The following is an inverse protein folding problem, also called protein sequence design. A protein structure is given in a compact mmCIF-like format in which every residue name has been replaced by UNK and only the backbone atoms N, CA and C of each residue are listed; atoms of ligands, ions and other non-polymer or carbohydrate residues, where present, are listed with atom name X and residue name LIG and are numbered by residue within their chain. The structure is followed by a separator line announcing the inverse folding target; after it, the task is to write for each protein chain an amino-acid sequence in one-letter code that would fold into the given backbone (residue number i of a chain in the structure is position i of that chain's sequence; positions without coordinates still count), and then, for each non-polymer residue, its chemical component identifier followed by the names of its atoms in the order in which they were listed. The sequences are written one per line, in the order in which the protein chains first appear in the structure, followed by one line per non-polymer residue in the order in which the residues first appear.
data_IF_380514455111
#
_entry.id   IF_380514455111
#
_cell.length_a   1.000
_cell.length_b   1.000
_cell.length_c   1.000
_cell.angle_alpha   90.00
_cell.angle_beta   90.00
_cell.angle_gamma   90.00
#
_symmetry.space_group_name_H-M   'P 1'
#
loop_
_entity.id
_entity.type
_entity.pdbx_description
1 polymer ?
#
# COMPACT_ATOMS: atom_id res chain seq x y z
N UNK A 1 5.08 45.35 35.63
CA UNK A 1 5.97 44.48 34.71
C UNK A 1 5.76 43.13 35.47
N UNK A 2 5.66 42.51 36.48
CA UNK A 2 5.54 41.18 36.51
C UNK A 2 4.66 40.28 36.27
N UNK A 3 3.38 41.14 36.70
CA UNK A 3 2.19 40.17 35.77
C UNK A 3 2.30 40.40 34.45
N UNK A 4 3.17 41.22 33.36
CA UNK A 4 2.60 40.94 32.41
C UNK A 4 3.81 40.17 31.43
N UNK A 5 4.96 39.74 32.43
CA UNK A 5 6.06 38.84 32.26
C UNK A 5 5.33 37.00 32.64
N UNK A 6 4.54 36.92 33.76
CA UNK A 6 3.92 35.96 34.06
C UNK A 6 2.86 36.04 32.54
N UNK A 7 1.91 36.77 32.32
CA UNK A 7 1.56 36.47 31.32
C UNK A 7 1.87 35.60 29.59
N UNK A 8 2.80 36.38 29.62
CA UNK A 8 3.94 36.16 28.41
C UNK A 8 4.31 34.42 28.31
N UNK A 9 4.47 34.13 29.87
CA UNK A 9 5.47 32.78 29.97
C UNK A 9 3.96 32.11 29.73
N UNK A 10 2.81 32.26 30.19
CA UNK A 10 1.64 31.36 30.27
C UNK A 10 1.28 31.17 28.45
N UNK A 11 1.27 32.29 27.88
CA UNK A 11 0.84 32.37 26.66
C UNK A 11 2.30 31.66 26.33
N UNK A 12 3.30 31.32 26.35
CA UNK A 12 4.72 30.83 25.30
C UNK A 12 4.21 29.43 26.40
N UNK A 13 3.67 29.15 27.30
CA UNK A 13 3.61 27.44 27.50
C UNK A 13 2.45 27.29 26.87
N UNK A 14 1.25 27.53 26.92
CA UNK A 14 0.15 27.53 26.00
C UNK A 14 0.91 26.97 24.43
N UNK A 15 1.09 27.70 24.08
CA UNK A 15 1.68 27.90 22.83
C UNK A 15 2.35 26.32 22.91
N UNK A 16 3.31 26.18 23.60
CA UNK A 16 4.15 24.55 23.68
C UNK A 16 3.31 23.65 23.85
N UNK A 17 2.53 23.81 24.27
CA UNK A 17 1.24 22.60 24.67
C UNK A 17 1.03 22.25 23.65
N UNK A 18 0.25 23.34 22.65
CA UNK A 18 -0.63 22.79 21.51
C UNK A 18 0.51 22.79 20.37
N UNK A 19 1.59 22.90 20.70
CA UNK A 19 2.82 22.62 19.10
C UNK A 19 3.38 20.70 19.38
N UNK A 20 2.58 20.17 20.57
CA UNK A 20 3.07 18.73 20.40
C UNK A 20 2.22 17.70 20.35
N UNK A 21 0.80 18.11 19.64
CA UNK A 21 0.21 17.15 19.02
C UNK A 21 0.10 16.81 17.30
N UNK A 22 1.59 16.80 17.13
CA UNK A 22 2.44 15.65 16.08
C UNK A 22 0.87 14.85 15.71
N UNK A 23 -0.16 14.62 15.36
CA UNK A 23 -1.11 13.97 15.12
C UNK A 23 -0.84 12.44 14.64
N UNK A 24 -0.49 11.75 15.95
CA UNK A 24 0.21 10.04 15.30
C UNK A 24 -0.54 9.61 14.28
N UNK A 25 0.10 9.36 13.47
CA UNK A 25 -0.34 8.24 12.37
C UNK A 25 -0.32 6.92 12.83
N UNK A 26 -1.31 6.55 13.00
CA UNK A 26 -1.84 4.99 13.57
C UNK A 26 -0.13 4.53 13.81
N UNK A 27 -0.47 3.44 14.64
CA UNK A 27 0.94 3.01 15.01
C UNK A 27 0.99 2.14 13.72
N UNK A 28 -0.24 1.72 13.10
CA UNK A 28 -0.34 -0.03 12.01
C UNK A 28 0.55 1.19 10.65
N UNK A 29 0.19 2.16 10.52
CA UNK A 29 0.88 3.23 9.48
C UNK A 29 2.78 3.07 9.29
N UNK A 30 3.08 2.79 10.61
CA UNK A 30 4.55 3.14 10.91
C UNK A 30 4.99 1.80 10.31
N UNK A 31 3.84 0.29 11.55
CA UNK A 31 5.04 -0.76 10.75
C UNK A 31 4.59 -0.98 9.64
N UNK A 32 3.22 -0.78 8.42
CA UNK A 32 3.26 -1.06 7.02
C UNK A 32 4.30 -0.56 6.53
N UNK A 33 4.81 0.66 7.01
CA UNK A 33 5.78 1.56 6.71
C UNK A 33 7.32 0.55 6.29
N UNK A 34 7.71 -0.09 7.45
CA UNK A 34 8.71 -0.36 7.70
C UNK A 34 8.86 -2.32 6.94
N UNK A 35 7.40 -2.75 6.96
CA UNK A 35 7.30 -3.98 6.20
C UNK A 35 7.49 -3.54 4.51
N UNK A 36 6.83 -2.38 3.83
CA UNK A 36 7.32 -2.12 2.54
C UNK A 36 8.95 -1.61 2.55
N UNK A 37 9.53 -0.88 3.14
CA UNK A 37 11.06 -0.42 3.29
C UNK A 37 12.02 -2.14 3.21
N UNK A 38 11.35 -3.07 4.27
CA UNK A 38 11.75 -4.69 4.36
C UNK A 38 11.95 -4.76 2.83
N UNK A 39 10.80 -4.66 2.18
CA UNK A 39 10.86 -5.46 0.86
C UNK A 39 11.17 -5.25 -0.37
N UNK A 40 11.11 -3.48 -0.08
CA UNK A 40 12.27 -3.00 -1.40
C UNK A 40 12.94 -2.61 -1.61
N UNK A 41 14.06 -2.72 -0.13
CA UNK A 41 15.80 -2.45 0.24
C UNK A 41 16.42 -2.97 1.21
N UNK A 42 15.88 -3.63 2.29
CA UNK A 42 15.88 -4.30 3.48
C UNK A 42 15.77 -3.51 4.73
N UNK A 43 16.37 -3.70 5.89
CA UNK A 43 15.79 -3.44 7.57
C UNK A 43 16.77 -2.19 7.47
N UNK A 44 15.95 -0.71 7.63
CA UNK A 44 16.54 0.15 8.44
C UNK A 44 17.59 0.82 7.16
N UNK A 45 16.95 0.62 5.53
CA UNK A 45 17.78 1.26 4.88
C UNK A 45 17.62 2.82 4.44
N UNK A 46 17.01 3.07 4.90
CA UNK A 46 16.79 5.49 4.81
C UNK A 46 17.36 5.71 5.94
N UNK A 47 17.97 5.16 6.98
CA UNK A 47 18.31 5.64 7.99
C UNK A 47 19.53 6.56 7.58
N UNK A 48 20.47 6.07 6.75
CA UNK A 48 21.26 6.74 6.77
C UNK A 48 21.81 7.13 5.23
N UNK A 49 20.89 7.80 4.43
CA UNK A 49 20.88 7.43 2.88
C UNK A 49 20.48 9.38 3.15
N UNK A 50 20.87 10.20 1.70
CA UNK A 50 20.71 11.46 1.68
C UNK A 50 19.36 11.46 1.62
N UNK A 51 19.19 13.07 1.99
CA UNK A 51 17.50 13.66 1.85
C UNK A 51 16.82 13.23 1.23
N UNK A 52 17.25 13.19 -0.21
CA UNK A 52 16.63 12.70 -1.87
C UNK A 52 16.18 11.58 -1.43
N UNK A 53 17.16 10.36 -1.14
CA UNK A 53 16.51 9.07 -0.90
C UNK A 53 15.32 9.15 -0.29
N UNK A 54 15.71 9.72 0.89
CA UNK A 54 14.65 9.55 2.31
C UNK A 54 13.09 10.22 1.66
N UNK A 55 13.40 11.12 0.54
CA UNK A 55 12.13 11.85 0.46
C UNK A 55 11.65 11.24 -0.97
N UNK A 56 11.96 10.43 -1.71
CA UNK A 56 11.58 9.45 -2.83
C UNK A 56 10.84 8.15 -2.00
N UNK A 57 11.69 7.26 -0.89
CA UNK A 57 10.76 6.68 0.12
C UNK A 57 9.49 6.64 0.67
N UNK A 58 9.81 8.20 1.40
CA UNK A 58 8.54 8.87 1.78
C UNK A 58 7.59 8.91 0.99
N UNK A 59 7.57 9.40 -0.59
CA UNK A 59 7.02 9.91 -1.69
C UNK A 59 6.34 8.13 -1.45
N UNK A 60 6.53 7.31 -1.32
CA UNK A 60 6.49 5.70 -1.88
C UNK A 60 5.40 5.50 -0.63
N UNK A 61 5.49 5.44 0.41
CA UNK A 61 5.30 5.55 1.82
C UNK A 61 3.74 6.26 1.68
N UNK A 62 3.43 7.61 1.48
CA UNK A 62 2.82 8.19 1.41
C UNK A 62 1.69 8.03 0.49
N UNK A 63 2.03 7.59 -0.88
CA UNK A 63 1.22 7.63 -2.19
C UNK A 63 0.74 5.63 -1.58
N UNK A 64 1.46 4.61 -0.98
CA UNK A 64 0.75 3.19 -0.73
C UNK A 64 -0.38 3.93 0.18
N UNK A 65 -0.26 4.22 1.35
CA UNK A 65 -1.07 4.58 2.32
C UNK A 65 -2.78 5.78 2.23
N UNK A 66 -2.00 6.88 0.90
CA UNK A 66 -2.98 7.52 0.38
C UNK A 66 -4.14 6.53 -0.58
N UNK A 67 -3.52 5.66 -0.94
CA UNK A 67 -4.09 4.22 -2.10
C UNK A 67 -5.30 3.62 -1.67
N UNK A 68 -4.46 3.22 -0.29
CA UNK A 68 -5.30 2.17 0.49
C UNK A 68 -6.18 2.83 1.39
N UNK A 69 -5.35 3.26 2.46
CA UNK A 69 -5.69 3.34 4.02
C UNK A 69 -6.83 4.91 3.74
N UNK A 70 -6.34 5.87 2.73
CA UNK A 70 -6.94 6.97 3.08
C UNK A 70 -8.42 6.68 3.45
N UNK A 71 -9.17 7.11 4.35
CA UNK A 71 -10.75 7.70 4.31
C UNK A 71 -11.05 8.94 5.21
N UNK A 72 -12.05 9.49 5.15
CA UNK A 72 -12.54 10.83 6.05
C UNK A 72 -11.46 11.42 6.39
N UNK A 73 -10.69 12.01 5.50
CA UNK A 73 -10.14 13.30 5.39
C UNK A 73 -8.69 12.66 6.35
N UNK A 74 -8.62 11.50 6.48
CA UNK A 74 -7.62 11.47 8.02
C UNK A 74 -6.20 11.34 7.13
N UNK A 75 -6.30 11.61 5.48
CA UNK A 75 -4.71 11.51 4.79
C UNK A 75 -4.71 12.95 4.28
N UNK A 76 -5.76 13.95 4.25
CA UNK A 76 -5.22 15.30 3.94
C UNK A 76 -3.81 15.63 3.90
N UNK A 77 -3.32 15.48 5.62
CA UNK A 77 -1.71 16.24 5.80
C UNK A 77 -0.77 14.92 5.28
N UNK A 78 -1.00 14.04 4.82
CA UNK A 78 0.22 13.04 4.25
C UNK A 78 -0.25 13.24 2.10
N UNK A 79 -1.52 13.83 2.11
CA UNK A 79 -1.77 14.25 0.86
C UNK A 79 -1.44 15.66 0.38
N UNK A 80 -0.73 16.54 1.47
CA UNK A 80 -0.30 17.75 1.28
C UNK A 80 1.12 17.46 1.21
N UNK A 81 1.97 16.40 2.36
CA UNK A 81 3.34 16.36 2.49
C UNK A 81 3.60 15.46 0.74
N UNK A 82 3.03 14.56 0.42
CA UNK A 82 2.95 14.31 -0.89
C UNK A 82 3.29 15.36 -2.22
N UNK A 83 2.11 16.82 -1.79
CA UNK A 83 2.26 17.17 -3.32
C UNK A 83 3.80 18.03 -2.45
N UNK A 84 4.08 18.33 -1.49
CA UNK A 84 5.14 19.32 -1.06
C UNK A 84 6.27 18.80 -1.62
N UNK A 85 6.61 17.20 -1.90
CA UNK A 85 7.58 16.43 -2.09
C UNK A 85 7.89 16.65 -3.61
N UNK A 86 6.42 16.73 -4.29
CA UNK A 86 6.32 17.15 -5.63
C UNK A 86 6.17 15.94 -6.32
N UNK A 87 5.45 15.05 -6.00
CA UNK A 87 4.62 13.74 -5.88
C UNK A 87 3.26 13.82 -6.13
N UNK A 88 2.42 12.68 -6.63
CA UNK A 88 0.80 12.54 -6.24
C UNK A 88 0.46 13.13 -7.73
N UNK A 89 0.86 13.33 -8.58
CA UNK A 89 0.32 14.17 -9.90
C UNK A 89 -0.64 14.73 -9.71
N UNK A 90 -1.66 14.88 -10.52
CA UNK A 90 -2.26 16.00 -10.70
C UNK A 90 -3.52 16.51 -10.01
N UNK A 91 -3.82 15.21 -8.74
CA UNK A 91 -5.46 15.06 -8.55
C UNK A 91 -5.29 16.30 -7.30
N UNK A 92 -6.92 16.24 -7.17
CA UNK A 92 -7.20 16.92 -5.71
C UNK A 92 -7.22 15.87 -4.62
N UNK A 93 -7.20 16.45 -3.29
CA UNK A 93 -7.34 15.50 -2.42
C UNK A 93 -9.05 14.96 -1.79
N UNK A 94 -9.64 15.48 -2.60
CA UNK A 94 -11.73 15.21 -2.84
C UNK A 94 -11.28 14.29 -3.82
N UNK A 95 -10.58 14.33 -4.60
CA UNK A 95 -10.84 13.12 -5.58
C UNK A 95 -10.68 11.46 -4.81
N UNK A 96 -9.94 10.97 -3.84
CA UNK A 96 -9.38 10.16 -3.40
C UNK A 96 -9.87 10.07 -2.17
N UNK A 97 -9.77 11.13 -1.36
CA UNK A 97 -11.25 10.75 -0.29
C UNK A 97 -12.61 10.53 -0.62
N UNK A 98 -13.25 9.69 -0.05
CA UNK A 98 -14.35 8.65 -0.02
C UNK A 98 -15.26 9.87 -0.17
N UNK A 99 -16.54 9.18 -1.22
CA UNK A 99 -17.37 10.60 -1.31
C UNK A 99 -18.88 9.53 -1.28
N UNK A 100 -19.83 10.50 -0.73
CA UNK A 100 -21.06 9.94 -0.22
C UNK A 100 -21.99 9.50 -1.39
N UNK A 101 -21.50 9.37 -2.46
CA UNK A 101 -21.85 8.59 -3.79
C UNK A 101 -21.47 7.54 -4.39
N UNK A 102 -20.58 7.32 -3.45
CA UNK A 102 -20.12 5.81 -3.52
C UNK A 102 -20.65 4.52 -3.05
N UNK A 103 -21.43 5.18 -1.63
CA UNK A 103 -22.29 4.43 -0.95
C UNK A 103 -23.70 4.46 -1.44
N UNK A 104 -24.01 5.41 -2.27
CA UNK A 104 -25.45 5.62 -2.58
C UNK A 104 -26.38 6.24 -1.31
N UNK A 105 -26.08 6.42 -0.02
CA UNK A 105 -26.73 7.12 0.84
C UNK A 105 -26.37 8.77 1.55
N UNK A 106 -27.00 9.88 0.84
CA UNK A 106 -27.51 10.47 1.68
C UNK A 106 -28.43 10.44 2.58
N UNK A 107 -27.98 11.09 3.72
CA UNK A 107 -28.56 11.08 4.65
C UNK A 107 -30.08 12.19 4.52
N UNK A 108 -31.05 11.77 4.84
CA UNK A 108 -32.50 12.35 4.64
C UNK A 108 -32.32 13.98 5.18
N UNK A 109 -31.12 13.74 6.19
CA UNK A 109 -31.24 15.27 6.95
C UNK A 109 -29.84 16.31 6.22
N UNK A 110 -29.15 15.55 4.83
CA UNK A 110 -27.94 16.12 4.84
C UNK A 110 -26.80 16.00 4.94
N UNK A 111 -26.57 15.19 6.31
CA UNK A 111 -25.14 15.01 6.72
C UNK A 111 -24.82 13.69 6.19
N UNK A 112 -23.45 14.15 5.84
CA UNK A 112 -22.96 13.01 5.66
C UNK A 112 -22.69 11.39 6.53
N UNK A 113 -22.99 10.61 5.40
CA UNK A 113 -22.90 9.12 5.74
C UNK A 113 -21.76 8.50 6.07
N UNK A 114 -21.18 8.36 7.85
CA UNK A 114 -20.00 7.83 8.44
C UNK A 114 -19.81 6.12 7.57
N UNK A 115 -18.79 6.34 6.97
CA UNK A 115 -18.27 5.15 6.42
C UNK A 115 -17.18 4.01 7.47
N UNK A 116 -17.81 3.17 7.54
CA UNK A 116 -17.06 2.48 8.37
C UNK A 116 -15.82 1.59 7.62
N UNK A 117 -14.93 1.43 8.55
CA UNK A 117 -13.73 0.99 8.56
C UNK A 117 -14.03 -0.43 7.49
N UNK A 118 -15.06 -1.17 7.75
CA UNK A 118 -15.14 -2.19 7.25
C UNK A 118 -15.46 -1.89 5.95
N UNK A 119 -16.48 -1.18 5.82
CA UNK A 119 -17.28 -0.55 4.45
C UNK A 119 -15.95 -0.46 3.58
N UNK A 120 -14.84 0.28 4.05
CA UNK A 120 -13.65 0.92 3.61
C UNK A 120 -13.35 0.26 2.87
N UNK A 121 -12.69 -1.26 3.31
CA UNK A 121 -11.87 -2.13 2.93
C UNK A 121 -12.61 -3.20 2.02
N UNK A 122 -13.48 -3.37 2.10
CA UNK A 122 -14.69 -3.88 1.05
C UNK A 122 -14.44 -3.28 -0.31
N UNK A 123 -14.07 -1.89 -1.03
CA UNK A 123 -13.33 -1.33 -1.49
C UNK A 123 -11.94 -1.25 -2.33
N UNK A 124 -11.71 -1.00 -1.12
CA UNK A 124 -9.78 -0.71 -1.23
C UNK A 124 -8.50 -1.72 -1.22
N UNK A 125 -9.60 -2.82 -0.42
CA UNK A 125 -8.54 -3.89 -0.02
C UNK A 125 -8.73 -4.97 -0.80
N UNK A 126 -9.67 -5.25 -2.14
CA UNK A 126 -10.27 -6.65 -2.79
C UNK A 126 -9.15 -6.75 -3.96
N UNK A 127 -7.78 -6.01 -4.22
CA UNK A 127 -6.90 -6.20 -5.09
C UNK A 127 -6.77 -5.17 -5.91
N UNK A 128 -5.14 -5.12 -6.33
CA UNK A 128 -5.35 -4.06 -7.30
C UNK A 128 -5.62 -4.03 -8.34
N UNK A 129 -6.15 -4.98 -9.32
CA UNK A 129 -6.73 -4.72 -10.76
C UNK A 129 -8.66 -4.87 -10.39
N UNK A 130 -8.76 -5.24 -9.21
CA UNK A 130 -10.38 -5.52 -9.20
C UNK A 130 -11.31 -4.42 -9.64
N UNK A 131 -12.35 -5.30 -10.11
CA UNK A 131 -13.47 -4.71 -10.88
C UNK A 131 -14.49 -4.77 -10.41
N UNK A 132 -14.98 -3.76 -9.74
CA UNK A 132 -16.21 -3.61 -9.00
C UNK A 132 -17.62 -3.67 -10.47
N UNK A 133 -18.66 -4.71 -9.98
CA UNK A 133 -19.89 -4.44 -10.46
C UNK A 133 -20.51 -3.04 -10.36
N UNK A 134 -19.99 -2.32 -10.59
CA UNK A 134 -20.04 -0.42 -10.49
C UNK A 134 -19.22 0.50 -10.60
N UNK A 135 -19.38 1.13 -12.36
CA UNK A 135 -18.84 1.89 -12.74
C UNK A 135 -17.94 3.55 -11.91
N UNK A 136 -18.84 3.59 -10.51
CA UNK A 136 -18.73 4.97 -10.34
C UNK A 136 -17.57 3.93 -8.89
N UNK A 137 -17.45 2.91 -8.41
CA UNK A 137 -16.65 2.60 -7.58
C UNK A 137 -15.08 2.16 -8.28
N UNK A 138 -15.34 1.82 -9.85
CA UNK A 138 -14.23 1.38 -10.16
C UNK A 138 -13.59 2.94 -10.54
N UNK A 139 -14.37 3.84 -11.41
CA UNK A 139 -13.53 5.59 -11.21
C UNK A 139 -12.74 6.22 -10.17
N UNK A 140 -13.41 5.75 -9.05
CA UNK A 140 -12.71 5.99 -7.59
C UNK A 140 -11.53 5.28 -7.47
N UNK A 141 -11.61 3.65 -7.59
CA UNK A 141 -10.13 2.89 -7.37
C UNK A 141 -9.13 3.60 -8.66
N UNK A 142 -9.51 3.41 -9.46
CA UNK A 142 -8.74 4.17 -10.84
C UNK A 142 -8.03 5.94 -9.86
N UNK A 143 -8.87 6.45 -9.75
CA UNK A 143 -7.85 7.66 -8.81
C UNK A 143 -7.40 7.55 -8.10
N UNK A 144 -7.52 6.43 -6.75
CA UNK A 144 -6.49 6.16 -5.89
C UNK A 144 -5.27 5.56 -6.36
N UNK A 145 -5.56 4.60 -7.07
CA UNK A 145 -4.34 3.56 -8.00
C UNK A 145 -3.64 5.25 -8.89
N UNK A 146 -3.92 6.22 -9.34
CA UNK A 146 -2.64 6.86 -10.14
C UNK A 146 -2.36 7.86 -8.95
N UNK A 147 -2.70 8.08 -8.08
CA UNK A 147 -1.83 8.71 -6.79
C UNK A 147 -0.25 7.70 -6.89
N UNK A 148 -1.05 6.00 -6.39
CA UNK A 148 0.55 5.33 -6.33
C UNK A 148 1.59 5.32 -7.52
N UNK A 149 0.80 5.01 -8.50
CA UNK A 149 1.29 5.35 -10.01
C UNK A 149 2.01 6.26 -10.56
N UNK A 150 1.23 7.74 -10.21
CA UNK A 150 2.27 8.97 -10.61
C UNK A 150 3.26 8.93 -9.63
N UNK A 151 3.16 8.27 -8.48
CA UNK A 151 4.41 8.64 -7.34
C UNK A 151 5.89 7.75 -7.64
N UNK A 152 5.50 6.13 -8.23
CA UNK A 152 6.18 5.38 -8.82
C UNK A 152 6.60 5.84 -9.75
N UNK A 153 5.88 6.34 -11.11
CA UNK A 153 6.68 7.13 -12.28
C UNK A 153 7.51 7.78 -11.81
N UNK A 154 7.37 8.72 -11.06
CA UNK A 154 7.80 10.06 -10.56
C UNK A 154 8.93 9.50 -10.01
N UNK A 155 9.33 9.17 -9.40
CA UNK A 155 10.45 7.88 -8.31
C UNK A 155 11.49 7.99 -9.28
N UNK A 156 10.77 6.72 -9.97
CA UNK A 156 11.46 6.27 -10.93
C UNK A 156 12.01 6.70 -12.42
N UNK A 157 11.05 7.36 -12.85
CA UNK A 157 11.35 8.32 -14.08
C UNK A 157 10.72 7.31 -15.41
N UNK A 158 9.81 6.38 -14.66
CA UNK A 158 9.71 5.39 -16.11
C UNK A 158 9.07 6.31 -17.26
N UNK A 159 8.22 7.05 -17.12
CA UNK A 159 7.72 7.67 -18.40
C UNK A 159 7.50 9.30 -17.93
N UNK A 160 7.50 10.02 -19.13
CA UNK A 160 7.51 11.93 -18.72
C UNK A 160 6.14 12.12 -19.28
N UNK A 161 5.33 11.05 -19.87
CA UNK A 161 3.97 11.52 -20.81
C UNK A 161 2.94 10.17 -20.79
N UNK A 162 3.00 10.16 -19.31
CA UNK A 162 1.54 8.80 -19.16
C UNK A 162 0.32 9.54 -19.71
N UNK A 163 0.03 10.62 -20.08
CA UNK A 163 -1.09 11.09 -19.98
C UNK A 163 -1.84 10.25 -21.74
N UNK A 164 -0.84 10.43 -22.40
CA UNK A 164 -1.32 10.09 -23.72
C UNK A 164 -0.93 8.12 -24.35
N UNK A 165 -0.23 8.00 -23.85
CA UNK A 165 0.52 6.38 -23.74
C UNK A 165 0.35 5.47 -22.42
N UNK A 166 -0.21 6.35 -21.63
CA UNK A 166 -0.34 5.43 -20.00
C UNK A 166 1.17 5.33 -19.11
N UNK A 167 1.12 4.24 -18.35
CA UNK A 167 2.03 3.98 -17.15
C UNK A 167 2.73 2.69 -18.02
N UNK A 168 3.85 2.78 -17.79
CA UNK A 168 5.09 1.82 -17.77
C UNK A 168 4.97 0.45 -16.97
N UNK A 169 4.66 -0.77 -17.90
CA UNK A 169 4.34 -1.90 -17.29
C UNK A 169 5.26 -2.82 -15.84
N UNK A 170 6.69 -2.31 -16.15
CA UNK A 170 7.27 -2.07 -14.76
C UNK A 170 7.08 -1.36 -13.55
N UNK A 171 6.63 0.00 -14.28
CA UNK A 171 5.86 1.12 -13.17
C UNK A 171 4.36 0.06 -12.56
N UNK A 172 3.48 0.01 -13.40
CA UNK A 172 2.01 -1.03 -12.63
C UNK A 172 2.87 -2.11 -12.00
N UNK A 173 3.83 -3.05 -12.31
CA UNK A 173 3.74 -4.16 -11.73
C UNK A 173 4.61 -3.79 -10.38
N UNK A 174 5.61 -2.97 -10.01
CA UNK A 174 6.27 -2.14 -8.80
C UNK A 174 5.02 -1.72 -8.33
N UNK A 175 3.83 -1.22 -8.49
CA UNK A 175 2.98 -0.22 -7.49
C UNK A 175 1.98 -1.61 -7.47
N UNK A 176 2.00 -2.47 -7.93
CA UNK A 176 0.91 -3.74 -7.43
C UNK A 176 1.64 -4.74 -6.75
N UNK A 177 2.96 -4.86 -6.46
CA UNK A 177 3.67 -5.38 -5.40
C UNK A 177 3.62 -4.47 -4.27
N UNK A 178 4.13 -2.83 -4.60
CA UNK A 178 3.53 -2.06 -3.60
C UNK A 178 2.65 -2.23 -2.68
N UNK A 179 1.22 -2.41 -3.35
CA UNK A 179 -0.54 -2.25 -3.11
C UNK A 179 -0.17 -3.42 -1.93
N UNK A 180 0.11 -5.06 -2.65
CA UNK A 180 0.20 -6.52 -2.40
C UNK A 180 0.97 -5.99 -1.19
N UNK A 181 2.20 -5.16 -0.48
CA UNK A 181 3.16 -5.78 0.65
C UNK A 181 1.96 -4.80 1.91
N UNK A 182 1.34 -4.02 1.32
CA UNK A 182 0.49 -2.81 2.46
C UNK A 182 -0.56 -4.19 2.76
N UNK A 183 -0.99 -4.55 1.96
CA UNK A 183 -2.38 -5.83 2.14
C UNK A 183 -1.50 -7.13 2.95
N UNK A 184 -0.18 -7.64 2.75
CA UNK A 184 0.21 -8.24 3.61
C UNK A 184 0.33 -7.56 5.42
N UNK A 185 0.83 -6.09 5.69
CA UNK A 185 0.64 -6.19 6.94
C UNK A 185 -0.53 -6.44 7.62
N UNK A 186 -1.75 -5.69 6.68
CA UNK A 186 -2.82 -6.20 7.16
C UNK A 186 -3.47 -7.62 7.58
N UNK A 187 -2.99 -8.52 7.20
CA UNK A 187 -2.58 -9.76 6.85
C UNK A 187 -2.29 -9.86 8.45
N UNK A 188 -0.87 -9.07 8.69
CA UNK A 188 -0.34 -9.52 9.97
C UNK A 188 -1.05 -8.86 10.55
N UNK A 189 -1.65 -7.92 10.83
CA UNK A 189 -2.40 -7.17 11.99
C UNK A 189 -3.64 -7.59 11.92
N UNK A 190 -4.29 -8.81 11.61
CA UNK A 190 -5.55 -9.56 11.92
C UNK A 190 -5.23 -10.43 12.70
N UNK A 191 -5.98 -10.56 13.64
CA UNK A 191 -6.69 -11.11 15.08
C UNK A 191 -7.74 -12.27 14.86
N UNK A 192 -8.26 -12.36 13.77
CA UNK A 192 -9.29 -13.16 13.54
C UNK A 192 -9.86 -13.32 12.20
N UNK A 193 -10.39 -14.69 12.07
CA UNK A 193 -10.88 -14.53 10.56
C UNK A 193 -11.76 -13.62 9.81
N UNK A 194 -12.18 -12.79 10.81
CA UNK A 194 -12.97 -11.86 10.07
C UNK A 194 -13.04 -10.79 9.85
N UNK A 195 -11.44 -10.03 10.08
CA UNK A 195 -11.05 -9.16 9.33
C UNK A 195 -10.19 -9.79 8.12
N UNK A 196 -9.61 -11.00 8.10
CA UNK A 196 -8.98 -11.87 6.58
C UNK A 196 -10.16 -11.70 5.41
N UNK A 197 -11.12 -12.08 6.03
CA UNK A 197 -12.60 -11.77 5.07
C UNK A 197 -12.83 -10.82 4.22
N UNK A 198 -12.16 -9.48 4.45
CA UNK A 198 -11.90 -8.17 4.26
C UNK A 198 -10.94 -7.89 3.18
N UNK A 199 -9.98 -9.00 3.10
CA UNK A 199 -8.71 -8.97 2.30
C UNK A 199 -9.04 -10.18 1.04
N UNK A 200 -8.24 -9.52 -0.20
CA UNK A 200 -8.35 -10.56 -1.57
C UNK A 200 -7.74 -12.23 -0.59
N UNK A 201 -8.17 -12.96 -1.03
CA UNK A 201 -7.78 -14.64 -0.45
C UNK A 201 -6.04 -14.60 -1.04
N UNK A 202 -5.30 -15.69 -0.71
CA UNK A 202 -4.31 -15.64 -0.83
C UNK A 202 -3.91 -16.05 -2.23
N UNK A 203 -4.64 -17.16 -2.18
CA UNK A 203 -4.48 -18.29 -3.16
C UNK A 203 -6.06 -18.45 -4.46
N UNK A 204 -7.29 -17.94 -3.76
CA UNK A 204 -8.48 -17.81 -4.35
C UNK A 204 -8.52 -19.19 -5.67
N UNK A 205 -10.26 -19.16 -5.61
CA UNK A 205 -10.30 -20.01 -6.57
C UNK A 205 -10.87 -19.19 -7.74
N UNK A 206 -10.56 -18.85 -8.41
CA UNK A 206 -10.99 -17.99 -10.03
C UNK A 206 -12.09 -18.70 -10.88
N UNK A 207 -11.85 -19.98 -10.46
CA UNK A 207 -13.39 -20.31 -11.01
C UNK A 207 -14.74 -20.26 -10.46
N UNK A 208 -14.46 -19.77 -8.96
CA UNK A 208 -15.85 -20.23 -8.69
C UNK A 208 -16.50 -18.43 -8.50
N UNK A 209 -14.96 -17.79 -8.55
CA UNK A 209 -16.10 -16.07 -8.55
C UNK A 209 -14.42 -15.38 -9.70
N UNK A 210 -14.68 -15.66 -11.26
CA UNK A 210 -13.63 -14.65 -11.96
C UNK A 210 -13.17 -13.59 -11.53
N UNK A 211 -13.77 -12.62 -11.19
CA UNK A 211 -14.13 -11.25 -10.63
C UNK A 211 -13.51 -11.03 -9.27
N UNK A 212 -13.05 -11.41 -8.80
CA UNK A 212 -12.69 -11.43 -7.50
C UNK A 212 -10.67 -11.90 -7.95
N UNK A 213 -9.66 -10.77 -7.32
CA UNK A 213 -8.05 -11.04 -7.18
C UNK A 213 -7.62 -11.88 -6.30
N UNK A 214 -6.61 -12.71 -6.70
CA UNK A 214 -6.02 -13.36 -5.40
C UNK A 214 -4.76 -12.45 -5.57
N UNK A 215 -3.82 -12.82 -3.55
CA UNK A 215 -2.95 -11.80 -3.57
C UNK A 215 -1.79 -12.62 -4.45
N UNK A 216 -1.55 -13.88 -4.33
CA UNK A 216 -0.39 -14.79 -5.00
C UNK A 216 -0.23 -14.69 -6.36
N UNK A 217 -1.13 -14.95 -7.09
CA UNK A 217 -1.40 -14.88 -8.52
C UNK A 217 -0.90 -13.86 -8.92
N UNK A 218 -1.51 -12.70 -8.33
CA UNK A 218 -1.33 -11.50 -8.82
C UNK A 218 0.23 -10.85 -8.59
N UNK A 219 0.25 -11.02 -7.16
CA UNK A 219 1.87 -10.90 -6.83
C UNK A 219 3.44 -11.49 -7.73
N UNK A 220 2.76 -12.96 -8.15
CA UNK A 220 3.77 -13.92 -9.55
C UNK A 220 3.30 -13.39 -10.75
N UNK A 221 2.14 -12.42 -11.20
CA UNK A 221 2.41 -11.63 -12.24
C UNK A 221 3.14 -10.58 -12.42
N UNK A 222 3.03 -9.67 -11.12
CA UNK A 222 3.61 -8.28 -11.30
C UNK A 222 5.22 -8.65 -11.59
N UNK A 223 5.71 -9.93 -10.67
CA UNK A 223 6.89 -10.56 -10.39
C UNK A 223 7.53 -10.38 -11.84
N UNK A 224 6.77 -11.33 -12.43
CA UNK A 224 7.36 -11.62 -13.87
C UNK A 224 7.49 -10.63 -15.04
N UNK A 225 6.61 -9.41 -14.12
CA UNK A 225 6.60 -8.56 -15.63
C UNK A 225 7.70 -7.17 -15.33
N UNK A 226 7.96 -7.46 -14.26
CA UNK A 226 9.03 -6.57 -13.06
C UNK A 226 10.22 -7.07 -13.31
N UNK A 227 10.58 -8.19 -13.43
CA UNK A 227 12.24 -8.75 -13.34
C UNK A 227 12.00 -9.41 -14.38
N UNK A 228 11.73 -9.65 -15.61
CA UNK A 228 11.35 -10.13 -16.91
C UNK A 228 12.64 -10.80 -17.53
N UNK A 229 13.84 -10.08 -17.26
CA UNK A 229 15.12 -10.37 -17.54
C UNK A 229 15.78 -11.32 -16.39
N UNK A 230 15.27 -11.26 -15.25
CA UNK A 230 15.96 -12.22 -14.52
C UNK A 230 15.52 -13.52 -13.86
N UNK A 231 14.72 -13.95 -14.88
CA UNK A 231 13.94 -15.22 -14.45
C UNK A 231 15.18 -16.17 -14.36
N UNK A 232 16.43 -16.67 -14.89
CA UNK A 232 17.62 -17.18 -14.73
C UNK A 232 18.01 -17.22 -13.60
N UNK A 233 17.89 -16.11 -12.67
CA UNK A 233 18.53 -15.32 -11.57
C UNK A 233 17.87 -16.73 -10.26
N UNK A 234 18.96 -16.85 -9.18
CA UNK A 234 18.83 -17.97 -8.45
C UNK A 234 17.23 -17.39 -7.46
N UNK A 235 17.49 -15.82 -6.76
CA UNK A 235 16.45 -15.30 -6.09
C UNK A 235 14.94 -15.37 -6.62
N UNK A 236 15.06 -15.07 -8.08
CA UNK A 236 13.69 -15.18 -8.54
C UNK A 236 13.26 -16.65 -8.98
N UNK A 237 13.83 -17.63 -8.85
CA UNK A 237 13.14 -19.09 -9.27
C UNK A 237 12.79 -18.93 -7.74
N UNK A 238 13.71 -19.19 -6.48
CA UNK A 238 13.82 -19.57 -5.19
C UNK A 238 12.20 -18.45 -4.73
N UNK A 239 12.01 -17.43 -5.54
CA UNK A 239 10.98 -16.40 -4.86
C UNK A 239 9.61 -17.36 -5.80
N UNK A 240 9.79 -17.43 -6.58
CA UNK A 240 8.65 -17.95 -7.48
C UNK A 240 8.09 -19.40 -7.17
N UNK A 241 9.18 -19.90 -6.79
CA UNK A 241 8.98 -21.33 -6.43
C UNK A 241 7.99 -21.57 -5.14
N UNK A 242 8.61 -20.27 -3.88
CA UNK A 242 8.17 -20.14 -2.60
C UNK A 242 6.83 -19.70 -2.75
N UNK A 243 6.04 -19.00 -3.14
CA UNK A 243 5.09 -18.73 -3.85
C UNK A 243 4.23 -19.64 -4.10
N UNK A 244 4.35 -20.20 -5.32
CA UNK A 244 3.52 -21.33 -5.54
C UNK A 244 3.44 -22.77 -4.53
N UNK A 245 4.22 -22.75 -3.84
CA UNK A 245 4.14 -23.59 -2.61
C UNK A 245 3.19 -23.31 -1.72
N UNK A 246 3.48 -22.05 -1.02
CA UNK A 246 2.28 -21.53 -0.66
C UNK A 246 0.73 -20.88 -0.90
N UNK A 247 0.79 -21.09 -2.66
CA UNK A 247 -0.40 -20.90 -2.72
C UNK A 247 -1.32 -22.32 -2.75
N UNK A 248 -0.31 -23.02 -3.49
CA UNK A 248 -0.85 -24.43 -3.07
C UNK A 248 -1.38 -25.03 -2.27
N UNK A 249 -0.89 -24.65 -1.00
CA UNK A 249 -1.38 -24.84 0.60
C UNK A 249 -2.38 -24.34 0.93
N UNK A 250 -2.54 -22.91 0.95
CA UNK A 250 -3.43 -22.06 0.60
C UNK A 250 -4.55 -21.86 0.18
N UNK A 251 -4.76 -22.68 -0.79
CA UNK A 251 -5.74 -22.83 -1.83
C UNK A 251 -6.43 -24.15 -1.32
N UNK A 252 -5.86 -25.21 -0.55
CA UNK A 252 -6.43 -26.13 0.09
C UNK A 252 -7.38 -25.70 1.36
N UNK A 253 -7.54 -24.83 2.10
CA UNK A 253 -7.81 -24.23 3.05
C UNK A 253 -9.38 -22.92 2.64
N UNK A 254 -8.87 -22.59 0.99
CA UNK A 254 -9.85 -21.98 0.94
C UNK A 254 -11.05 -22.23 0.07
N UNK A 255 -10.61 -23.36 -0.40
CA UNK A 255 -11.57 -24.48 -1.12
C UNK A 255 -12.57 -25.34 -0.52
N UNK A 256 -12.35 -25.57 1.07
CA UNK A 256 -13.41 -26.16 2.03
C UNK A 256 -14.70 -25.30 2.34
N UNK A 257 -15.53 -26.04 3.02
CA UNK A 257 -17.13 -25.73 2.54
C UNK A 257 -16.51 -24.27 3.96
N UNK A 258 -16.78 -22.88 3.58
CA UNK A 258 -16.74 -22.07 4.42
C UNK A 258 -16.14 -21.43 4.64
N UNK A 259 -14.36 -21.87 3.63
CA UNK A 259 -13.16 -21.08 4.36
C UNK A 259 -12.44 -21.31 5.17
N UNK A 260 -11.71 -19.87 5.68
CA UNK A 260 -11.35 -19.88 6.84
C UNK A 260 -12.58 -19.15 7.73
N UNK A 261 -12.93 -20.40 8.27
CA UNK A 261 -14.06 -20.27 9.19
C UNK A 261 -13.74 -20.76 10.47
N UNK A 262 -12.47 -20.89 10.78
CA UNK A 262 -11.82 -21.87 12.75
C UNK A 262 -10.98 -20.84 12.91
N UNK A 263 -10.61 -20.92 14.49
CA UNK A 263 -9.15 -20.10 14.82
C UNK A 263 -8.12 -21.58 14.29
N UNK A 264 -7.92 -22.39 14.04
CA UNK A 264 -6.83 -23.57 13.40
C UNK A 264 -6.66 -23.12 12.39
N UNK A 265 -7.53 -22.82 11.22
CA UNK A 265 -7.61 -22.81 10.08
C UNK A 265 -7.15 -21.39 9.75
N UNK A 266 -7.62 -20.24 10.49
CA UNK A 266 -6.93 -18.88 10.54
C UNK A 266 -6.02 -18.60 10.79
N UNK A 267 -4.80 -19.34 12.11
CA UNK A 267 -3.47 -19.12 12.50
C UNK A 267 -2.87 -20.20 11.56
N UNK A 268 -3.60 -21.04 10.61
CA UNK A 268 -2.28 -21.66 9.79
C UNK A 268 -3.01 -20.72 8.19
N UNK A 269 -3.60 -20.79 7.50
CA UNK A 269 -3.85 -19.33 6.92
C UNK A 269 -2.91 -17.57 7.46
N UNK A 270 -3.16 -17.29 8.27
CA UNK A 270 -2.47 -16.13 9.06
C UNK A 270 -0.86 -16.75 8.89
N UNK A 271 -0.41 -17.58 8.87
CA UNK A 271 1.32 -18.16 8.83
C UNK A 271 1.79 -17.94 7.39
N UNK A 272 0.59 -18.67 6.78
CA UNK A 272 1.01 -18.38 5.44
C UNK A 272 1.12 -16.70 4.49
N UNK A 273 0.24 -16.00 5.15
CA UNK A 273 0.74 -14.58 4.67
C UNK A 273 1.63 -14.18 5.45
N UNK A 274 2.26 -14.62 6.58
CA UNK A 274 3.52 -14.46 6.97
C UNK A 274 4.98 -14.79 6.49
N UNK A 275 4.47 -15.99 5.68
CA UNK A 275 5.49 -16.60 5.26
C UNK A 275 5.72 -16.06 3.25
N UNK A 276 4.49 -15.44 3.03
CA UNK A 276 4.51 -14.50 1.89
C UNK A 276 5.18 -13.40 1.90
N UNK A 277 5.06 -12.87 2.89
CA UNK A 277 5.69 -11.72 3.65
C UNK A 277 7.28 -11.53 3.43
N UNK A 278 7.36 -12.85 4.25
CA UNK A 278 9.10 -13.65 4.86
C UNK A 278 10.19 -13.66 3.10
N UNK A 279 9.29 -14.17 2.24
CA UNK A 279 10.35 -14.38 1.04
C UNK A 279 9.86 -13.43 0.10
N UNK A 280 9.01 -12.47 0.15
CA UNK A 280 9.38 -10.83 -1.01
C UNK A 280 10.76 -10.04 -0.03
N UNK A 281 10.36 -10.30 1.60
CA UNK A 281 11.05 -9.18 2.38
C UNK A 281 12.94 -10.30 1.74
N UNK A 282 12.87 -11.82 1.62
CA UNK A 282 14.55 -11.83 1.05
C UNK A 282 14.33 -11.83 -0.28
N UNK A 283 13.89 -11.92 -0.94
CA UNK A 283 14.15 -11.90 -2.28
C UNK A 283 13.88 -10.93 -3.32
N UNK A 284 13.27 -9.45 -3.40
CA UNK A 284 12.87 -8.79 -4.16
C UNK A 284 13.81 -7.55 -3.66
N UNK A 285 14.29 -7.37 -2.50
CA UNK A 285 15.68 -6.46 -2.58
C UNK A 285 16.73 -6.59 -3.28
N UNK A 286 16.70 -7.60 -3.48
CA UNK A 286 18.11 -8.35 -4.40
C UNK A 286 17.80 -8.29 -5.67
N UNK A 287 16.51 -8.83 -6.26
CA UNK A 287 16.40 -8.52 -7.20
C UNK A 287 16.05 -6.82 -7.99
N UNK A 288 15.52 -6.29 -7.03
CA UNK A 288 15.40 -4.77 -7.30
C UNK A 288 16.94 -4.02 -7.48
N UNK A 289 17.72 -4.39 -6.98
CA UNK A 289 19.14 -3.68 -6.58
C UNK A 289 19.69 -3.72 -8.01
N UNK A 290 19.78 -4.68 -8.80
CA UNK A 290 20.20 -5.40 -9.83
C UNK A 290 19.14 -4.72 -11.49
N UNK A 291 18.01 -4.02 -11.32
CA UNK A 291 17.00 -3.27 -12.11
C UNK A 291 17.85 -2.14 -11.58
N UNK A 292 18.28 -1.28 -13.26
CA UNK A 292 18.76 -0.10 -13.22
C UNK A 292 17.91 0.99 -12.98
N UNK A 293 16.38 1.20 -13.15
CA UNK A 293 16.08 2.12 -12.51
C UNK A 293 15.61 2.21 -11.20
N UNK A 294 16.12 1.41 -10.23
CA UNK A 294 16.07 1.45 -9.21
C UNK A 294 17.11 1.51 -8.48
N UNK A 295 18.44 1.04 -8.87
CA UNK A 295 20.00 1.39 -8.37
C UNK A 295 19.94 2.72 -8.64
N UNK A 296 19.75 3.55 -10.33
CA UNK A 296 20.20 4.64 -10.29
C UNK A 296 19.36 5.83 -9.39
N UNK A 297 18.66 5.63 -8.87
CA UNK A 297 17.53 6.83 -7.81
C UNK A 297 17.84 5.74 -6.32
N UNK A 298 18.79 5.28 -5.66
CA UNK A 298 18.57 4.39 -4.73
C UNK A 298 20.49 3.58 -3.90
N UNK A 299 21.23 3.71 -5.47
CA UNK A 299 22.20 3.09 -4.96
C UNK A 299 23.28 3.60 -5.55
N UNK A 300 23.19 4.59 -6.54
CA UNK A 300 24.08 5.44 -7.48
C UNK A 300 24.94 5.92 -6.66
N UNK A 301 26.33 6.87 -6.92
CA UNK A 301 27.11 7.33 -5.96
C UNK A 301 26.55 8.80 -5.49
N UNK A 302 25.31 9.02 -6.58
CA UNK A 302 24.72 10.79 -6.07
C UNK A 302 23.63 9.79 -4.65
N UNK A 303 23.59 9.19 -4.23
CA UNK A 303 22.28 8.49 -3.61
C UNK A 303 23.20 8.54 -2.23
N UNK A 304 24.44 8.41 -2.13
CA UNK A 304 25.45 7.88 -0.97
C UNK A 304 25.35 9.64 -0.17
#
# INVERSE_FOLDING_TARGET
MRKRLLALILIICLCSIVASNICYAHDSAEEHNKELEKVLFEEGFSKYKSDEVKRAVRALELASYLSIDQFHGNGESQFDELKRLGYGGFLSFSSIDYYEDLTGTTKNDGTAVQISAQNHRKYTHQGWEMNFQNDNVNKFMEKRRSILLGTVNSVFGFRKVTFLIGYDERCKSLSGIIYYVHILGDYAEADKYTKISLLPPLAGNMSKDPTKEALIPSLKKYIETLFADQQSDDDYKDLLKGLEKIEKEAFKIEDTIGGVNTDEEFEKYHNYSTQVLELLMKHIPNLLKEEQFFSDVFYSEKAA
#
